data_IF_508866077295
#
_entry.id   IF_508866077295
#
_cell.length_a   1.000
_cell.length_b   1.000
_cell.length_c   1.000
_cell.angle_alpha   90.00
_cell.angle_beta   90.00
_cell.angle_gamma   90.00
#
_symmetry.space_group_name_H-M   'P 1'
#
loop_
_entity.id
_entity.type
_entity.pdbx_description
1 polymer ?
#
# COMPACT_ATOMS: atom_id res chain seq x y z
N UNK A 1 -13.49 18.95 -19.43
CA UNK A 1 -12.00 18.39 -18.92
C UNK A 1 -10.88 19.06 -19.02
N UNK A 2 -10.89 20.15 -19.37
CA UNK A 2 -9.29 20.48 -19.74
C UNK A 2 -8.54 21.10 -18.57
N UNK A 3 -9.40 22.01 -17.51
CA UNK A 3 -8.63 22.51 -16.27
C UNK A 3 -8.20 21.38 -15.67
N UNK A 4 -8.72 20.19 -15.02
CA UNK A 4 -8.21 19.61 -14.52
C UNK A 4 -7.03 18.68 -14.70
N UNK A 5 -7.25 18.63 -16.57
CA UNK A 5 -5.92 17.91 -16.60
C UNK A 5 -4.65 18.51 -16.82
N UNK A 6 -4.60 19.50 -16.99
CA UNK A 6 -4.08 20.99 -16.65
C UNK A 6 -3.43 21.65 -15.36
N UNK A 7 -4.23 21.43 -14.37
CA UNK A 7 -3.86 20.94 -12.63
C UNK A 7 -3.03 19.80 -12.94
N UNK A 8 -2.64 18.81 -12.73
CA UNK A 8 -2.20 17.37 -12.73
C UNK A 8 -0.97 17.82 -13.37
N UNK A 9 -0.87 18.35 -14.57
CA UNK A 9 0.27 18.69 -15.48
C UNK A 9 0.92 19.44 -14.76
N UNK A 10 0.73 20.98 -14.28
CA UNK A 10 1.26 22.02 -13.26
C UNK A 10 1.80 21.41 -11.87
N UNK A 11 1.03 20.22 -11.34
CA UNK A 11 1.52 19.74 -10.20
C UNK A 11 2.63 18.76 -10.24
N UNK A 12 2.26 18.22 -11.56
CA UNK A 12 3.27 16.95 -12.04
C UNK A 12 4.63 17.62 -11.74
N UNK A 13 4.74 18.84 -12.81
CA UNK A 13 5.99 19.24 -13.16
C UNK A 13 6.66 20.26 -12.46
N UNK A 14 6.11 21.12 -11.42
CA UNK A 14 6.00 21.76 -9.96
C UNK A 14 6.89 20.57 -9.20
N UNK A 15 6.49 19.45 -8.71
CA UNK A 15 6.46 18.29 -7.48
C UNK A 15 7.90 17.58 -8.57
N UNK A 16 8.18 17.16 -9.46
CA UNK A 16 9.47 17.34 -10.02
C UNK A 16 10.61 17.80 -10.19
N UNK A 17 10.04 18.98 -9.96
CA UNK A 17 11.35 20.04 -10.35
C UNK A 17 11.59 20.27 -8.23
N UNK A 18 10.52 20.61 -7.70
CA UNK A 18 11.06 19.93 -5.77
C UNK A 18 11.91 19.31 -5.55
N UNK A 19 11.48 18.18 -6.32
CA UNK A 19 12.09 17.17 -5.59
C UNK A 19 13.67 16.63 -6.53
N UNK A 20 14.24 17.77 -7.01
CA UNK A 20 15.37 17.79 -7.59
C UNK A 20 16.28 18.97 -7.11
N UNK A 21 14.90 19.55 -6.79
CA UNK A 21 16.11 20.65 -5.85
C UNK A 21 15.91 20.36 -4.36
N UNK A 22 15.27 19.51 -3.85
CA UNK A 22 15.40 18.77 -2.73
C UNK A 22 16.74 17.63 -2.40
N UNK A 23 16.94 17.64 -3.92
CA UNK A 23 17.88 16.44 -3.70
C UNK A 23 18.00 15.26 -2.84
N UNK A 24 16.87 14.91 -2.00
CA UNK A 24 17.07 13.90 -0.86
C UNK A 24 17.58 12.64 -1.33
N UNK A 25 18.51 12.09 -0.83
CA UNK A 25 19.59 11.13 -0.82
C UNK A 25 19.05 10.27 0.13
N UNK A 26 19.57 8.87 0.05
CA UNK A 26 19.92 8.00 1.28
C UNK A 26 20.97 7.62 1.37
N UNK A 27 21.64 7.61 2.67
CA UNK A 27 22.74 7.55 3.38
C UNK A 27 22.69 6.08 4.27
N UNK A 28 23.63 5.33 4.96
CA UNK A 28 23.38 4.40 5.98
C UNK A 28 23.27 5.01 6.86
N UNK A 29 23.94 5.96 6.80
CA UNK A 29 23.71 7.08 7.90
C UNK A 29 22.53 7.56 8.90
N UNK A 30 21.46 7.72 7.63
CA UNK A 30 19.64 8.12 7.99
C UNK A 30 19.24 7.19 9.15
N UNK A 31 19.77 5.93 9.07
CA UNK A 31 19.36 5.28 9.97
C UNK A 31 20.08 4.84 11.12
N UNK A 32 21.05 5.54 11.60
CA UNK A 32 21.94 5.85 13.01
C UNK A 32 20.61 6.61 13.91
N UNK A 33 19.99 7.65 12.90
CA UNK A 33 19.10 8.26 14.04
C UNK A 33 17.45 7.58 14.21
N UNK A 34 17.24 6.19 13.84
CA UNK A 34 16.68 5.57 14.11
C UNK A 34 16.54 4.51 14.96
N UNK A 35 15.66 4.79 16.42
CA UNK A 35 15.85 3.95 17.40
C UNK A 35 15.85 2.19 16.92
N UNK A 36 16.59 1.53 17.42
CA UNK A 36 16.72 0.34 17.12
C UNK A 36 16.04 -0.86 18.42
N UNK A 37 15.16 -0.34 18.94
CA UNK A 37 14.34 -1.27 19.97
C UNK A 37 13.76 -1.97 19.07
N UNK A 38 13.22 -3.28 20.18
CA UNK A 38 13.01 -4.74 19.91
C UNK A 38 11.26 -4.56 19.02
N UNK A 39 10.76 -5.86 18.44
CA UNK A 39 9.78 -5.68 17.16
C UNK A 39 8.43 -4.88 17.64
N UNK A 40 8.26 -4.78 18.88
CA UNK A 40 6.65 -4.33 19.33
C UNK A 40 6.84 -2.48 19.31
N UNK A 41 8.09 -2.33 19.75
CA UNK A 41 8.37 -0.38 19.95
C UNK A 41 8.01 0.09 19.30
N UNK A 42 8.55 0.20 18.21
CA UNK A 42 9.13 0.34 16.43
C UNK A 42 7.27 0.81 16.10
N UNK A 43 6.64 0.06 15.91
CA UNK A 43 5.46 0.49 15.44
C UNK A 43 4.64 1.56 15.83
N UNK A 44 4.75 1.57 17.30
CA UNK A 44 4.14 2.98 17.82
C UNK A 44 4.86 3.91 18.19
N UNK A 45 6.01 3.79 18.85
CA UNK A 45 6.98 5.17 18.87
C UNK A 45 7.77 5.94 17.75
N UNK A 46 7.77 5.28 16.32
CA UNK A 46 8.47 5.88 15.48
C UNK A 46 8.38 7.44 15.35
N UNK A 47 6.82 7.19 15.17
CA UNK A 47 6.07 8.26 14.27
C UNK A 47 6.52 9.85 15.52
N UNK A 48 6.43 9.82 16.82
CA UNK A 48 6.78 10.50 18.07
C UNK A 48 8.12 10.72 18.15
N UNK A 49 9.07 9.86 17.82
CA UNK A 49 10.20 10.41 17.86
C UNK A 49 11.19 10.97 17.05
N UNK A 50 10.79 10.67 15.57
CA UNK A 50 11.44 11.46 14.49
C UNK A 50 10.86 12.64 14.24
N UNK A 51 9.62 12.83 14.98
CA UNK A 51 9.24 14.47 15.42
C UNK A 51 10.35 15.51 16.24
N UNK A 52 10.44 14.51 17.08
CA UNK A 52 11.41 15.27 18.22
C UNK A 52 13.10 15.09 18.17
N UNK A 53 13.72 14.26 17.04
CA UNK A 53 15.36 13.56 17.04
C UNK A 53 15.62 14.18 15.38
N UNK A 54 15.10 14.10 14.91
CA UNK A 54 15.31 14.73 12.95
C UNK A 54 14.14 14.52 12.31
N UNK A 55 13.07 15.79 12.11
CA UNK A 55 12.51 15.79 10.87
C UNK A 55 12.60 15.80 9.79
N UNK A 56 13.96 15.94 9.48
CA UNK A 56 14.12 15.86 7.94
C UNK A 56 14.64 14.49 7.29
N UNK A 57 14.77 13.51 8.24
CA UNK A 57 15.55 12.54 8.10
C UNK A 57 14.79 11.81 6.72
N UNK A 58 15.96 11.74 5.30
CA UNK A 58 15.47 11.04 4.10
C UNK A 58 14.00 9.57 4.38
N UNK A 59 14.66 8.99 5.42
CA UNK A 59 13.83 7.76 5.27
C UNK A 59 12.37 7.68 6.17
N UNK A 60 11.95 8.91 6.90
CA UNK A 60 10.99 9.78 7.68
C UNK A 60 9.96 10.26 6.37
N UNK A 61 10.79 10.67 5.69
CA UNK A 61 9.96 11.87 4.75
C UNK A 61 9.51 10.78 4.01
N UNK A 62 10.27 10.05 3.25
CA UNK A 62 9.85 9.39 2.52
C UNK A 62 8.45 8.24 2.60
N UNK A 63 9.06 7.78 3.90
CA UNK A 63 8.00 6.56 4.14
C UNK A 63 6.35 7.60 5.20
N UNK A 64 6.87 8.52 5.39
CA UNK A 64 5.58 9.44 6.18
C UNK A 64 4.71 9.95 5.04
N UNK A 65 5.52 10.55 3.89
CA UNK A 65 4.89 10.93 3.06
C UNK A 65 3.84 10.05 1.73
N UNK A 66 3.91 9.08 2.13
CA UNK A 66 3.32 7.78 1.41
C UNK A 66 4.12 8.08 -0.45
N UNK A 67 5.46 8.38 -0.48
CA UNK A 67 5.77 8.46 -1.50
C UNK A 67 6.16 7.09 -1.81
N UNK A 68 7.31 6.72 -0.71
CA UNK A 68 8.11 5.29 -0.76
C UNK A 68 8.53 4.68 0.36
N UNK A 69 8.51 3.48 0.86
CA UNK A 69 8.49 2.54 1.94
C UNK A 69 7.15 3.27 2.73
N UNK A 70 7.22 1.90 3.48
CA UNK A 70 6.26 1.59 4.75
C UNK A 70 7.21 1.47 6.30
N UNK A 71 6.54 1.92 7.64
CA UNK A 71 6.72 1.85 8.34
C UNK A 71 7.60 0.62 9.16
N UNK A 72 6.68 -1.03 8.60
CA UNK A 72 6.95 -1.82 8.49
C UNK A 72 8.37 -2.20 8.12
N UNK A 73 8.61 -1.82 6.46
CA UNK A 73 10.13 -1.54 5.86
C UNK A 73 11.09 -1.28 6.63
N UNK A 74 10.73 0.30 7.25
CA UNK A 74 11.93 0.96 7.67
C UNK A 74 12.07 -0.13 9.29
N UNK A 75 10.92 -0.82 9.74
CA UNK A 75 11.34 -1.49 10.76
C UNK A 75 12.36 -2.72 10.77
N UNK A 76 12.16 -3.09 9.32
CA UNK A 76 13.37 -4.15 8.83
C UNK A 76 14.66 -3.80 8.57
N UNK A 77 15.43 -2.60 8.30
CA UNK A 77 15.98 -1.72 8.41
C UNK A 77 17.13 -1.35 9.35
N UNK A 78 15.84 -1.31 10.63
CA UNK A 78 16.83 -0.77 11.91
C UNK A 78 16.45 -1.66 12.89
N UNK A 79 15.18 -2.18 12.93
CA UNK A 79 14.66 -3.26 13.98
C UNK A 79 15.08 -4.71 14.04
N UNK A 80 14.79 -5.44 15.45
CA UNK A 80 14.63 -7.51 14.98
C UNK A 80 13.77 -7.23 13.81
N UNK A 81 14.21 -8.08 12.69
CA UNK A 81 13.55 -8.21 11.79
C UNK A 81 12.11 -9.61 12.35
N UNK A 82 12.28 -10.08 13.58
CA UNK A 82 10.94 -10.95 13.82
C UNK A 82 11.14 -12.80 13.63
N UNK A 83 10.04 -12.91 13.75
CA UNK A 83 9.77 -14.07 12.89
C UNK A 83 9.23 -14.46 11.58
N UNK A 84 9.49 -15.71 11.05
CA UNK A 84 9.66 -15.86 9.84
C UNK A 84 8.42 -17.67 9.51
N UNK A 85 7.98 -17.25 8.38
CA UNK A 85 6.73 -18.60 8.04
C UNK A 85 7.78 -19.31 7.01
N UNK A 86 7.83 -20.98 7.61
CA UNK A 86 8.43 -22.24 6.68
C UNK A 86 8.03 -22.08 5.55
N UNK A 87 8.40 -23.22 4.30
CA UNK A 87 7.47 -23.10 3.28
C UNK A 87 6.18 -23.76 3.23
N UNK A 88 5.65 -24.47 4.50
CA UNK A 88 4.30 -24.91 5.10
C UNK A 88 3.63 -23.80 5.36
N UNK A 89 3.42 -22.68 5.32
CA UNK A 89 3.29 -21.46 6.52
C UNK A 89 2.86 -21.87 8.04
N UNK A 90 3.95 -22.50 8.46
CA UNK A 90 4.35 -22.55 10.04
C UNK A 90 5.29 -21.58 10.52
N UNK A 91 4.63 -20.93 11.72
CA UNK A 91 5.99 -20.06 12.37
C UNK A 91 7.40 -20.58 12.66
N UNK A 92 8.26 -19.80 12.30
CA UNK A 92 9.61 -20.87 12.78
C UNK A 92 9.79 -20.44 14.09
N UNK A 93 9.98 -21.14 15.40
CA UNK A 93 10.39 -20.57 16.65
C UNK A 93 11.71 -19.65 16.99
N UNK A 94 12.54 -19.75 15.77
CA UNK A 94 13.71 -18.90 15.86
C UNK A 94 13.27 -17.28 15.02
N UNK A 95 13.58 -16.19 16.19
CA UNK A 95 13.44 -14.87 15.91
C UNK A 95 14.46 -14.91 14.83
N UNK A 96 14.50 -14.00 13.79
CA UNK A 96 15.86 -12.94 13.34
C UNK A 96 16.05 -11.70 13.86
N UNK A 97 17.39 -12.12 15.08
CA UNK A 97 17.45 -11.14 15.73
C UNK A 97 18.20 -9.64 14.95
N UNK A 98 19.41 -9.64 14.53
CA UNK A 98 19.68 -8.96 13.53
C UNK A 98 18.62 -8.16 12.74
N UNK A 99 19.33 -6.95 12.21
CA UNK A 99 18.41 -6.04 11.26
C UNK A 99 19.64 -6.27 9.67
N UNK A 100 18.93 -5.47 8.53
CA UNK A 100 19.26 -5.49 7.30
C UNK A 100 20.56 -4.38 7.09
N UNK A 101 20.90 -3.76 8.42
CA UNK A 101 21.80 -3.13 7.95
C UNK A 101 23.04 -3.54 8.55
N UNK A 102 22.82 -3.93 9.62
CA UNK A 102 24.05 -4.51 10.41
C UNK A 102 23.90 -6.03 9.58
N UNK A 103 23.21 -6.46 9.09
CA UNK A 103 23.63 -8.18 8.17
C UNK A 103 23.08 -9.21 8.73
N UNK A 104 22.79 -10.06 7.75
CA UNK A 104 22.00 -11.30 8.16
C UNK A 104 23.18 -12.35 8.57
N UNK A 105 22.89 -13.16 9.51
CA UNK A 105 24.03 -14.71 9.78
C UNK A 105 23.50 -15.86 8.45
N UNK A 106 24.77 -16.39 8.63
CA UNK A 106 24.02 -17.29 7.29
C UNK A 106 22.54 -17.95 7.65
N UNK A 107 21.89 -18.40 8.94
CA UNK A 107 21.31 -19.26 9.34
C UNK A 107 19.89 -18.44 8.70
N UNK A 108 19.83 -17.02 9.54
CA UNK A 108 19.40 -16.17 9.42
C UNK A 108 18.46 -15.82 7.98
N UNK A 109 19.87 -15.64 7.35
CA UNK A 109 19.37 -15.49 5.70
C UNK A 109 19.02 -16.55 5.05
N UNK A 110 19.18 -17.98 5.40
CA UNK A 110 18.49 -19.43 4.70
C UNK A 110 16.91 -19.20 4.95
N UNK A 111 16.84 -19.13 6.53
CA UNK A 111 15.55 -18.80 7.04
C UNK A 111 14.46 -17.98 6.43
N UNK A 112 15.17 -16.48 6.17
CA UNK A 112 14.36 -15.27 5.08
C UNK A 112 14.08 -15.55 3.74
N UNK A 113 14.77 -16.78 3.37
CA UNK A 113 15.08 -17.01 2.25
C UNK A 113 13.09 -17.99 1.83
N UNK A 114 12.89 -18.95 2.78
CA UNK A 114 11.95 -19.86 2.48
C UNK A 114 10.96 -18.59 2.41
N UNK A 115 10.34 -17.69 3.59
CA UNK A 115 9.32 -16.66 3.44
C UNK A 115 9.27 -16.34 1.81
N UNK A 116 10.74 -15.32 1.55
CA UNK A 116 10.38 -14.63 0.25
C UNK A 116 10.53 -15.23 -0.72
N UNK A 117 10.59 -16.53 -0.70
CA UNK A 117 10.08 -17.88 -2.00
C UNK A 117 8.80 -18.21 -1.73
N UNK A 118 8.13 -17.93 -1.24
CA UNK A 118 6.55 -18.12 -0.81
C UNK A 118 6.00 -17.10 -1.07
N UNK A 119 6.21 -15.69 -0.64
CA UNK A 119 5.66 -14.67 -1.40
C UNK A 119 6.07 -14.39 -2.84
N UNK A 120 7.06 -14.83 -3.39
CA UNK A 120 7.10 -14.83 -4.60
C UNK A 120 6.13 -15.36 -5.62
N UNK A 121 6.27 -16.91 -5.27
CA UNK A 121 5.16 -17.66 -5.21
C UNK A 121 4.16 -17.31 -5.70
N UNK A 122 3.67 -17.00 -4.49
CA UNK A 122 1.95 -16.75 -3.77
C UNK A 122 1.58 -15.77 -4.75
N UNK A 123 2.78 -14.86 -5.27
CA UNK A 123 2.47 -13.57 -5.75
C UNK A 123 2.06 -14.31 -7.65
N UNK A 124 3.27 -15.20 -8.25
CA UNK A 124 2.39 -15.12 -9.33
C UNK A 124 0.79 -16.36 -9.18
N UNK A 125 1.11 -16.95 -8.36
CA UNK A 125 -0.33 -17.91 -8.64
C UNK A 125 -1.39 -17.03 -8.06
N UNK A 126 -1.43 -15.77 -7.17
CA UNK A 126 -2.59 -14.81 -7.52
C UNK A 126 -2.61 -14.06 -8.37
N UNK A 127 -1.48 -13.85 -9.74
CA UNK A 127 -1.62 -12.90 -10.90
C UNK A 127 -2.11 -13.99 -11.63
N UNK A 128 -1.85 -14.94 -11.75
CA UNK A 128 -2.85 -16.19 -12.60
C UNK A 128 -4.37 -16.58 -12.17
N UNK A 129 -4.74 -16.74 -11.26
CA UNK A 129 -5.91 -16.61 -10.66
C UNK A 129 -6.82 -15.33 -10.83
N UNK A 130 -6.04 -14.18 -10.77
CA UNK A 130 -7.04 -13.07 -11.31
C UNK A 130 -7.54 -12.61 -12.72
N UNK A 131 -5.85 -13.15 -13.21
CA UNK A 131 -6.23 -12.75 -14.67
C UNK A 131 -7.24 -13.75 -15.09
N UNK A 132 -7.48 -15.26 -14.82
CA UNK A 132 -8.44 -16.14 -15.31
C UNK A 132 -9.94 -15.62 -14.82
N UNK A 133 -10.05 -15.28 -13.39
CA UNK A 133 -11.02 -14.80 -13.20
C UNK A 133 -11.91 -13.39 -13.96
N UNK A 134 -10.79 -12.65 -14.29
CA UNK A 134 -11.32 -11.64 -14.96
C UNK A 134 -11.50 -11.80 -16.27
N UNK A 135 -10.90 -13.07 -16.76
CA UNK A 135 -11.49 -13.63 -18.02
C UNK A 135 -12.47 -14.24 -17.95
N UNK A 136 -12.88 -15.08 -17.25
CA UNK A 136 -14.32 -15.72 -17.35
C UNK A 136 -15.01 -14.60 -16.44
N UNK A 137 -15.05 -13.55 -15.98
CA UNK A 137 -16.02 -11.95 -15.90
C UNK A 137 -16.75 -11.51 -16.83
N UNK A 138 -15.24 -11.41 -18.07
CA UNK A 138 -15.35 -10.68 -18.90
C UNK A 138 -16.21 -11.83 -20.26
N UNK A 139 -16.22 -13.04 -20.75
CA UNK A 139 -17.08 -14.02 -21.13
C UNK A 139 -18.51 -14.13 -20.50
N UNK A 140 -18.69 -13.77 -19.29
CA UNK A 140 -20.52 -13.62 -18.63
C UNK A 140 -20.87 -12.30 -19.28
N UNK A 141 -19.85 -11.18 -18.89
CA UNK A 141 -21.06 -9.67 -19.00
C UNK A 141 -20.59 -9.14 -20.30
N UNK A 142 -19.78 -9.47 -21.37
CA UNK A 142 -19.32 -9.30 -22.64
C UNK A 142 -20.65 -8.36 -23.31
N UNK A 143 -22.64 -9.48 -22.86
CA UNK A 143 -23.68 -8.83 -23.93
C UNK A 143 -24.10 -7.93 -23.24
N UNK A 144 -23.91 -7.41 -21.77
CA UNK A 144 -24.02 -6.68 -20.98
C UNK A 144 -23.76 -4.91 -21.38
N UNK A 145 -25.26 -4.20 -21.82
CA UNK A 145 -24.91 -2.99 -22.72
C UNK A 145 -25.86 -1.92 -22.05
N UNK A 146 -25.28 -0.52 -21.95
CA UNK A 146 -26.77 0.71 -21.26
C UNK A 146 -26.92 0.69 -22.44
N UNK A 147 -28.56 0.64 -22.78
CA UNK A 147 -28.88 1.07 -24.25
C UNK A 147 -30.16 2.05 -23.70
N UNK A 148 -30.58 2.09 -22.54
CA UNK A 148 -31.31 3.40 -22.45
C UNK A 148 -31.11 3.61 -20.41
N UNK A 149 -31.89 5.22 -20.45
CA UNK A 149 -31.02 5.79 -19.34
C UNK A 149 -32.23 5.15 -18.14
N UNK A 150 -33.64 5.01 -18.46
CA UNK A 150 -34.65 4.33 -17.64
C UNK A 150 -35.16 3.71 -18.30
N UNK A 151 -35.75 2.42 -17.50
CA UNK A 151 -36.09 1.32 -17.13
C UNK A 151 -37.43 1.37 -17.13
N UNK A 152 -38.22 2.40 -16.13
CA UNK A 152 -39.19 2.88 -15.40
C UNK A 152 -39.89 1.37 -14.30
N UNK A 153 -38.80 0.41 -13.82
CA UNK A 153 -39.11 -0.06 -12.37
C UNK A 153 -39.04 0.15 -11.17
N UNK A 154 -40.03 -0.24 -10.86
CA UNK A 154 -40.28 0.07 -9.30
C UNK A 154 -39.38 -0.48 -7.88
N UNK A 155 -38.28 -1.95 -8.65
CA UNK A 155 -37.83 -2.34 -7.82
C UNK A 155 -36.14 -2.03 -7.93
N UNK A 156 -36.05 -1.93 -6.34
CA UNK A 156 -34.93 -1.43 -6.32
C UNK A 156 -34.50 -2.04 -4.79
N UNK A 157 -33.06 -2.07 -4.85
CA UNK A 157 -31.81 -2.94 -4.01
C UNK A 157 -32.03 -2.25 -3.09
N UNK A 158 -32.48 -2.37 -1.59
CA UNK A 158 -32.20 -1.42 -0.42
C UNK A 158 -30.68 -1.94 0.24
N UNK A 159 -29.21 -0.69 -0.23
CA UNK A 159 -28.03 -0.88 0.82
C UNK A 159 -28.30 -0.07 1.67
N UNK A 160 -27.77 -1.60 2.87
CA UNK A 160 -28.12 -0.87 4.38
C UNK A 160 -26.13 -0.57 4.50
N UNK A 161 -26.13 0.43 5.05
CA UNK A 161 -24.53 0.91 5.59
C UNK A 161 -24.52 0.56 6.87
N UNK A 162 -22.87 -0.37 6.92
CA UNK A 162 -22.75 -1.63 7.96
C UNK A 162 -23.25 -1.14 9.15
N UNK A 163 -22.90 0.44 9.12
CA UNK A 163 -23.55 1.18 10.42
C UNK A 163 -24.49 2.53 9.68
N UNK A 164 -25.58 2.20 10.69
CA UNK A 164 -26.85 3.37 10.33
C UNK A 164 -27.82 2.91 9.09
N UNK A 165 -28.80 2.55 9.57
CA UNK A 165 -30.20 2.45 8.90
C UNK A 165 -30.61 3.57 8.67
N UNK A 166 -30.12 4.57 7.26
CA UNK A 166 -31.30 5.40 6.75
C UNK A 166 -31.45 5.21 5.30
N UNK A 167 -32.40 4.48 4.63
CA UNK A 167 -32.62 4.01 3.13
C UNK A 167 -33.08 5.38 2.98
N UNK A 168 -32.10 5.98 2.16
CA UNK A 168 -32.36 7.50 1.50
C UNK A 168 -32.36 6.53 -0.28
N UNK A 169 -33.75 6.69 -0.98
CA UNK A 169 -33.35 6.35 -2.35
C UNK A 169 -32.59 7.21 -2.60
N UNK A 170 -31.59 6.73 -3.25
CA UNK A 170 -30.79 7.26 -4.16
C UNK A 170 -30.91 7.14 -5.40
N UNK A 171 -32.21 8.11 -6.18
CA UNK A 171 -32.50 8.45 -7.26
C UNK A 171 -31.20 8.73 -8.13
N UNK A 172 -31.05 8.26 -9.39
CA UNK A 172 -29.98 8.69 -10.49
C UNK A 172 -30.51 10.24 -11.36
N UNK A 173 -30.79 10.97 -10.05
CA UNK A 173 -30.67 12.35 -10.15
C UNK A 173 -29.05 13.16 -10.19
N UNK A 174 -28.39 12.20 -9.97
CA UNK A 174 -26.66 12.61 -10.37
C UNK A 174 -25.91 11.82 -11.56
N UNK A 175 -26.86 10.91 -12.04
CA UNK A 175 -26.44 11.01 -13.54
C UNK A 175 -26.53 11.65 -14.90
N UNK A 176 -27.26 12.86 -14.94
CA UNK A 176 -27.76 13.61 -15.57
C UNK A 176 -26.54 14.74 -16.05
N UNK A 177 -26.12 15.32 -14.68
CA UNK A 177 -25.05 15.50 -14.84
C UNK A 177 -23.43 15.07 -15.37
N UNK A 178 -23.41 14.27 -15.72
CA UNK A 178 -22.34 13.52 -16.44
C UNK A 178 -22.27 13.55 -18.10
N UNK A 179 -23.42 14.16 -18.52
CA UNK A 179 -23.28 14.67 -19.74
C UNK A 179 -22.95 15.79 -20.32
N UNK A 180 -22.74 16.42 -19.29
CA UNK A 180 -22.63 18.17 -19.34
C UNK A 180 -20.88 18.17 -18.73
N UNK A 181 -19.87 17.50 -18.89
CA UNK A 181 -18.42 17.51 -18.39
C UNK A 181 -17.70 17.01 -19.63
#
# INVERSE_FOLDING_TARGET
MAYTSHILDQVKTIMFQQAIATSISLGIDDLLTIPSKGCEYLRQEMNPNFRMTDPFNPVHMMSFSGARGNASQVHQLVGMRGLMSDPQGQMIDLPIQSNLREGLSLTEYIISCYGARKGVVDTAVRTSDAGYLTRRLVEIVQHIVVRRTDCGTIRVVHLGSANYVMAEVLLMGAWSNWEKL
#
